data_IF_185425101724
#
_entry.id   IF_185425101724
#
_cell.length_a   1.000
_cell.length_b   1.000
_cell.length_c   1.000
_cell.angle_alpha   90.00
_cell.angle_beta   90.00
_cell.angle_gamma   90.00
#
_symmetry.space_group_name_H-M   'P 1'
#
loop_
_entity.id
_entity.type
_entity.pdbx_description
1 polymer ?
#
# COMPACT_ATOMS: atom_id res chain seq x y z
N UNK A 1 44.90 -17.13 3.40
CA UNK A 1 44.16 -18.10 4.14
C UNK A 1 43.94 -17.07 5.18
N UNK A 2 42.83 -16.03 4.34
CA UNK A 2 41.94 -15.11 4.54
C UNK A 2 41.23 -15.02 6.43
N UNK A 3 41.55 -13.70 6.75
CA UNK A 3 40.61 -13.26 7.97
C UNK A 3 39.22 -13.32 8.20
N UNK A 4 38.53 -13.29 8.78
CA UNK A 4 38.06 -12.77 9.80
C UNK A 4 36.55 -11.60 8.95
N UNK A 5 35.50 -12.94 9.15
CA UNK A 5 33.58 -12.04 8.74
C UNK A 5 33.01 -12.57 10.08
N UNK A 6 32.47 -11.29 10.93
CA UNK A 6 31.48 -11.62 11.92
C UNK A 6 29.85 -11.66 11.38
N UNK A 7 29.41 -12.97 11.46
CA UNK A 7 28.23 -12.87 11.07
C UNK A 7 27.42 -12.96 12.39
N UNK A 8 26.93 -11.53 12.96
CA UNK A 8 26.21 -11.40 13.76
C UNK A 8 25.44 -10.31 14.02
N UNK A 9 25.32 -9.42 12.78
CA UNK A 9 24.76 -8.28 12.65
C UNK A 9 23.37 -7.68 11.83
N UNK A 10 22.51 -8.98 11.15
CA UNK A 10 21.52 -9.15 10.72
C UNK A 10 20.26 -9.44 11.09
N UNK A 11 20.39 -9.89 12.92
CA UNK A 11 19.27 -10.12 13.62
C UNK A 11 18.79 -9.60 15.24
N UNK A 12 19.16 -8.65 14.55
CA UNK A 12 18.34 -7.76 15.69
C UNK A 12 17.45 -6.49 15.74
N UNK A 13 17.56 -5.60 14.29
CA UNK A 13 16.97 -4.64 14.06
C UNK A 13 15.42 -4.68 13.57
N UNK A 14 14.94 -5.50 13.64
CA UNK A 14 13.21 -5.83 13.61
C UNK A 14 12.51 -5.92 15.14
N UNK A 15 12.96 -6.06 16.32
CA UNK A 15 11.75 -6.50 17.26
C UNK A 15 11.84 -4.97 18.19
N UNK A 16 12.24 -4.05 18.04
CA UNK A 16 12.38 -3.06 19.38
C UNK A 16 12.37 -1.67 18.87
N UNK A 17 12.43 -1.01 17.76
CA UNK A 17 12.23 0.33 17.62
C UNK A 17 11.33 0.74 16.80
N UNK A 18 10.93 2.02 17.17
CA UNK A 18 9.46 2.76 16.39
C UNK A 18 9.77 2.71 14.85
N UNK A 19 8.74 2.15 14.12
CA UNK A 19 8.95 2.40 12.37
C UNK A 19 9.18 3.79 11.35
N UNK A 20 9.23 4.51 12.67
CA UNK A 20 9.66 5.98 11.55
C UNK A 20 11.19 6.44 11.03
N UNK A 21 12.27 5.98 11.56
CA UNK A 21 13.20 6.74 11.38
C UNK A 21 14.22 5.89 10.03
N UNK A 22 13.71 4.39 10.40
CA UNK A 22 14.56 3.54 9.13
C UNK A 22 14.23 4.49 7.44
N UNK A 23 13.30 5.06 7.16
CA UNK A 23 12.76 5.80 5.69
C UNK A 23 13.76 7.16 5.57
N UNK A 24 14.16 7.60 6.81
CA UNK A 24 14.94 8.84 6.54
C UNK A 24 16.55 8.59 6.74
N UNK A 25 16.91 7.83 7.45
CA UNK A 25 18.18 6.97 7.53
C UNK A 25 18.71 6.67 5.55
N UNK A 26 17.94 5.86 5.16
CA UNK A 26 17.97 5.45 3.60
C UNK A 26 17.87 6.65 2.44
N UNK A 27 17.04 7.81 2.66
CA UNK A 27 17.24 8.71 1.99
C UNK A 27 18.18 9.52 1.80
N UNK A 28 19.14 9.71 2.99
CA UNK A 28 19.97 10.51 3.73
C UNK A 28 20.93 10.00 2.59
N UNK A 29 21.20 8.31 2.36
CA UNK A 29 22.49 7.93 2.00
C UNK A 29 22.52 7.77 0.54
N UNK A 30 21.05 7.75 -0.12
CA UNK A 30 20.70 7.71 -1.62
C UNK A 30 21.23 9.52 -2.38
N UNK A 31 20.56 10.10 -1.42
CA UNK A 31 20.78 11.59 -1.89
C UNK A 31 22.91 11.75 -1.64
N UNK A 32 23.50 11.46 -0.84
CA UNK A 32 24.74 11.79 -1.16
C UNK A 32 25.61 10.46 -2.09
N UNK A 33 25.25 9.61 -2.60
CA UNK A 33 25.81 8.93 -3.45
C UNK A 33 25.21 9.00 -4.65
N UNK A 34 24.38 10.30 -5.08
CA UNK A 34 23.85 10.41 -6.19
C UNK A 34 24.61 12.09 -6.64
N UNK A 35 25.33 12.76 -5.45
CA UNK A 35 25.45 14.19 -5.71
C UNK A 35 27.36 13.72 -5.92
N UNK A 36 27.71 12.36 -5.79
CA UNK A 36 29.42 12.10 -6.28
C UNK A 36 29.50 11.65 -7.42
N UNK A 37 28.27 11.23 -7.85
CA UNK A 37 28.41 10.82 -9.46
C UNK A 37 28.24 12.01 -10.29
N UNK A 38 27.41 12.73 -10.29
CA UNK A 38 27.16 14.26 -10.62
C UNK A 38 28.54 15.02 -11.15
N UNK A 39 29.77 14.97 -10.29
CA UNK A 39 30.82 15.66 -9.69
C UNK A 39 32.08 14.99 -11.11
N UNK A 40 31.53 13.79 -11.18
CA UNK A 40 32.49 13.52 -12.06
C UNK A 40 32.67 13.25 -13.81
N UNK A 41 31.72 14.14 -13.98
CA UNK A 41 31.03 14.24 -15.62
C UNK A 41 31.74 15.35 -15.84
N UNK A 42 32.03 16.67 -14.67
CA UNK A 42 32.67 17.96 -15.57
C UNK A 42 34.36 18.79 -15.55
N UNK A 43 34.63 17.56 -15.86
CA UNK A 43 36.28 17.65 -15.44
C UNK A 43 36.74 17.64 -16.98
N UNK A 44 35.88 17.42 -18.19
CA UNK A 44 36.72 16.51 -19.44
C UNK A 44 36.04 18.05 -20.35
N UNK A 45 36.22 19.09 -20.23
CA UNK A 45 36.14 20.32 -21.54
C UNK A 45 37.78 20.89 -22.01
N UNK A 46 38.22 20.42 -22.27
CA UNK A 46 39.27 21.06 -22.84
C UNK A 46 38.85 22.05 -23.88
N UNK A 47 38.90 23.60 -23.40
CA UNK A 47 38.88 24.73 -24.31
C UNK A 47 39.46 24.28 -25.29
N UNK A 48 39.20 25.15 -26.76
CA UNK A 48 39.26 24.65 -28.13
C UNK A 48 40.48 26.33 -28.06
N UNK A 49 41.84 25.84 -28.62
CA UNK A 49 42.63 27.52 -29.28
C UNK A 49 42.36 28.18 -29.46
N UNK A 50 42.38 29.71 -29.54
CA UNK A 50 41.82 30.43 -30.02
C UNK A 50 42.34 30.92 -31.30
N UNK A 51 42.15 31.17 -32.45
CA UNK A 51 42.76 32.02 -33.85
C UNK A 51 43.06 33.01 -33.75
N UNK A 52 44.40 33.42 -33.37
CA UNK A 52 44.71 34.64 -33.79
C UNK A 52 44.79 34.98 -35.25
N UNK A 53 44.38 36.36 -35.30
CA UNK A 53 44.00 36.41 -36.67
C UNK A 53 43.86 38.44 -36.69
N UNK A 54 45.07 39.43 -36.57
CA UNK A 54 45.11 40.34 -37.58
C UNK A 54 44.55 40.66 -38.69
N UNK A 55 43.06 41.26 -38.78
CA UNK A 55 42.60 41.85 -40.13
C UNK A 55 41.93 42.77 -39.97
N UNK A 56 42.01 44.07 -41.02
CA UNK A 56 41.24 45.01 -40.69
C UNK A 56 39.37 44.98 -41.15
N UNK A 57 38.97 46.21 -40.71
CA UNK A 57 37.01 45.71 -40.36
C UNK A 57 36.90 46.30 -41.77
N UNK A 58 36.95 45.52 -42.52
CA UNK A 58 35.93 44.86 -43.46
C UNK A 58 34.76 44.60 -42.59
N UNK A 59 33.78 44.54 -43.14
CA UNK A 59 32.75 44.36 -42.45
C UNK A 59 32.44 43.10 -42.88
N UNK A 60 32.55 42.15 -41.47
CA UNK A 60 32.33 40.49 -41.47
C UNK A 60 31.38 40.23 -41.76
N UNK A 61 31.25 39.44 -43.07
CA UNK A 61 30.14 38.84 -43.99
C UNK A 61 29.60 37.74 -42.75
N UNK A 62 28.98 38.16 -41.88
CA UNK A 62 28.14 37.09 -40.68
C UNK A 62 27.13 36.30 -41.95
N UNK A 63 27.04 35.30 -41.93
CA UNK A 63 26.81 33.96 -42.65
C UNK A 63 25.03 33.97 -42.58
N UNK A 64 24.07 34.09 -42.78
CA UNK A 64 22.24 34.28 -42.23
C UNK A 64 22.16 33.12 -41.28
N UNK A 65 21.82 33.51 -40.43
CA UNK A 65 21.44 32.46 -39.37
C UNK A 65 20.07 32.07 -39.52
N UNK A 66 19.79 30.47 -39.81
CA UNK A 66 18.64 29.85 -40.01
C UNK A 66 18.43 29.31 -41.09
N UNK A 67 18.65 28.17 -42.08
CA UNK A 67 18.06 27.91 -43.19
C UNK A 67 16.55 27.11 -43.11
N UNK A 68 16.22 27.77 -43.76
CA UNK A 68 14.43 26.95 -43.77
C UNK A 68 14.51 25.35 -43.77
N UNK A 69 15.39 24.67 -43.80
CA UNK A 69 15.54 22.98 -43.64
C UNK A 69 15.95 23.20 -42.03
N UNK A 70 16.85 23.74 -41.49
CA UNK A 70 17.15 23.39 -39.97
C UNK A 70 16.19 24.01 -39.11
N UNK A 71 15.17 24.94 -39.25
CA UNK A 71 14.10 25.15 -38.29
C UNK A 71 13.38 24.08 -38.76
N UNK A 72 13.09 23.79 -39.68
CA UNK A 72 11.98 22.68 -39.69
C UNK A 72 12.65 21.52 -39.11
N UNK A 73 13.57 21.19 -38.84
CA UNK A 73 13.78 19.90 -38.02
C UNK A 73 14.13 20.01 -36.77
N UNK A 74 14.36 21.61 -36.56
CA UNK A 74 14.53 21.90 -34.80
C UNK A 74 12.92 21.95 -34.91
N UNK A 75 12.07 22.04 -35.13
CA UNK A 75 10.57 21.97 -35.04
C UNK A 75 9.93 20.28 -34.77
N UNK A 76 10.89 19.89 -35.93
CA UNK A 76 9.80 18.21 -35.59
C UNK A 76 10.77 17.71 -34.48
N UNK A 77 12.03 18.41 -34.17
CA UNK A 77 12.99 17.88 -32.53
C UNK A 77 11.79 18.38 -31.07
N UNK A 78 11.70 19.33 -31.63
CA UNK A 78 10.83 19.88 -30.53
C UNK A 78 9.00 18.86 -30.08
N UNK A 79 8.33 18.65 -31.31
CA UNK A 79 7.28 18.24 -31.44
C UNK A 79 7.29 16.85 -30.97
N UNK A 80 8.39 15.89 -31.50
CA UNK A 80 8.67 14.65 -30.95
C UNK A 80 9.53 14.62 -29.31
N UNK A 81 9.93 15.61 -28.78
CA UNK A 81 10.31 16.09 -27.33
C UNK A 81 8.87 15.71 -26.46
N UNK A 82 8.07 16.89 -27.09
CA UNK A 82 6.47 17.04 -26.73
C UNK A 82 5.95 15.95 -26.44
N UNK A 83 6.23 15.41 -27.10
CA UNK A 83 5.15 13.57 -27.44
C UNK A 83 5.23 12.96 -26.64
N UNK A 84 6.68 12.75 -26.42
CA UNK A 84 7.23 11.51 -25.65
C UNK A 84 6.72 12.79 -23.85
N UNK A 85 6.80 13.57 -23.63
CA UNK A 85 6.81 14.39 -22.10
C UNK A 85 5.69 13.85 -22.23
N UNK A 86 4.33 14.00 -23.13
CA UNK A 86 2.90 13.34 -23.04
C UNK A 86 3.27 12.32 -21.98
N UNK A 87 3.55 11.09 -23.28
CA UNK A 87 3.92 9.64 -22.69
C UNK A 87 4.12 9.34 -21.47
N UNK A 88 5.47 10.25 -20.50
CA UNK A 88 5.58 9.95 -19.82
C UNK A 88 4.71 10.69 -18.32
N UNK A 89 4.05 11.51 -18.76
CA UNK A 89 2.56 12.44 -17.73
C UNK A 89 2.15 11.40 -17.42
N UNK A 90 1.01 10.97 -18.89
CA UNK A 90 -0.12 10.01 -19.06
C UNK A 90 0.95 8.70 -18.02
N UNK A 91 1.67 7.86 -18.20
CA UNK A 91 2.19 6.95 -17.68
C UNK A 91 2.40 7.12 -15.98
N UNK A 92 2.80 8.34 -15.70
CA UNK A 92 3.06 8.90 -14.61
C UNK A 92 1.57 9.14 -12.90
N UNK A 93 0.89 9.61 -14.40
CA UNK A 93 -0.55 9.71 -13.40
C UNK A 93 -1.61 8.20 -13.29
N UNK A 94 -1.09 7.17 -14.42
CA UNK A 94 -1.48 5.98 -14.10
C UNK A 94 -1.01 5.13 -13.00
N UNK A 95 0.31 5.58 -12.77
CA UNK A 95 0.85 5.14 -11.35
C UNK A 95 0.45 5.68 -10.28
N UNK A 96 0.16 6.97 -10.20
CA UNK A 96 -0.16 7.92 -8.98
C UNK A 96 -1.64 7.61 -8.96
N UNK A 97 -2.26 7.17 -10.03
CA UNK A 97 -4.00 6.76 -9.43
C UNK A 97 -3.96 5.59 -8.59
N UNK A 98 -3.25 4.46 -9.69
CA UNK A 98 -2.78 3.13 -8.48
C UNK A 98 -2.34 3.17 -7.01
N UNK A 99 -1.11 4.10 -6.85
CA UNK A 99 -0.63 4.61 -5.62
C UNK A 99 -1.57 4.91 -4.67
N UNK A 100 -2.39 6.23 -4.87
CA UNK A 100 -3.28 6.30 -3.96
C UNK A 100 -4.76 5.84 -3.92
N UNK A 101 -5.36 4.60 -4.60
CA UNK A 101 -5.90 3.45 -4.88
C UNK A 101 -5.96 2.92 -3.90
N UNK A 102 -4.64 2.34 -3.77
CA UNK A 102 -4.23 0.92 -3.10
C UNK A 102 -4.26 1.57 -1.96
N UNK A 103 -3.67 2.34 -1.51
CA UNK A 103 -3.52 3.23 -0.30
C UNK A 103 -5.07 3.10 0.41
N UNK A 104 -6.06 3.98 -0.54
CA UNK A 104 -7.53 4.03 0.11
C UNK A 104 -7.89 2.69 0.50
N UNK A 105 -7.73 1.76 -0.75
CA UNK A 105 -8.35 0.63 -0.07
C UNK A 105 -7.60 -0.20 0.75
N UNK A 106 -6.85 0.25 1.19
CA UNK A 106 -5.53 -0.62 2.43
C UNK A 106 -6.54 -0.23 3.54
N UNK A 107 -6.50 0.98 3.74
CA UNK A 107 -7.25 1.68 4.95
C UNK A 107 -9.19 1.71 5.07
N UNK A 108 -9.59 1.51 4.09
CA UNK A 108 -10.94 1.11 3.53
C UNK A 108 -11.29 -0.33 3.74
N UNK A 109 -10.37 -1.20 4.04
CA UNK A 109 -10.30 -2.96 4.20
C UNK A 109 -10.27 -3.08 5.94
N UNK A 110 -8.96 -1.97 6.57
CA UNK A 110 -8.88 -2.14 8.09
C UNK A 110 -10.16 -2.06 8.50
N UNK A 111 -10.59 -0.44 8.59
CA UNK A 111 -12.10 -0.02 8.45
C UNK A 111 -13.34 -0.63 8.47
N UNK A 112 -13.33 -1.19 7.47
CA UNK A 112 -14.14 -2.32 7.46
C UNK A 112 -14.25 -3.45 8.22
N UNK A 113 -13.25 -4.34 8.28
CA UNK A 113 -12.88 -5.49 9.48
C UNK A 113 -13.04 -4.76 10.71
N UNK A 114 -13.07 -3.62 11.22
CA UNK A 114 -13.31 -3.17 12.33
C UNK A 114 -14.58 -2.79 12.17
N UNK A 115 -14.88 -2.33 11.56
CA UNK A 115 -16.67 -1.69 11.59
C UNK A 115 -17.32 -3.42 11.65
N UNK A 116 -17.18 -4.45 11.36
CA UNK A 116 -17.79 -6.11 10.86
C UNK A 116 -17.69 -6.34 12.38
N UNK A 117 -16.47 -6.24 13.06
CA UNK A 117 -16.33 -6.74 14.61
C UNK A 117 -16.81 -6.09 15.59
N UNK A 118 -17.14 -4.69 15.32
CA UNK A 118 -18.21 -4.02 16.34
C UNK A 118 -19.82 -4.30 16.16
N UNK A 119 -20.13 -4.75 14.40
CA UNK A 119 -21.34 -5.17 14.76
C UNK A 119 -21.35 -6.57 15.35
N UNK A 120 -20.43 -7.54 14.87
CA UNK A 120 -20.96 -8.84 15.72
C UNK A 120 -20.36 -9.49 16.84
N UNK A 121 -20.00 -7.67 17.93
CA UNK A 121 -19.83 -7.70 19.19
C UNK A 121 -21.33 -7.03 19.91
N UNK A 122 -21.71 -6.20 18.81
CA UNK A 122 -23.34 -5.51 19.36
C UNK A 122 -24.60 -6.55 19.40
N UNK A 123 -24.43 -7.58 18.06
CA UNK A 123 -25.46 -8.44 17.92
C UNK A 123 -25.26 -9.47 19.00
N UNK A 124 -24.00 -9.88 19.91
CA UNK A 124 -23.66 -10.79 20.03
C UNK A 124 -24.02 -10.51 21.59
N UNK A 125 -24.21 -9.34 22.11
CA UNK A 125 -24.29 -8.26 23.25
C UNK A 125 -25.92 -8.09 23.35
N UNK A 126 -26.04 -7.68 22.31
CA UNK A 126 -28.13 -7.75 22.17
C UNK A 126 -28.71 -9.38 22.18
N UNK A 127 -28.16 -10.38 21.64
CA UNK A 127 -29.13 -11.48 21.85
C UNK A 127 -28.33 -11.68 23.26
N UNK A 128 -27.51 -11.54 23.99
CA UNK A 128 -27.22 -11.82 25.51
C UNK A 128 -28.43 -11.12 26.17
N UNK A 129 -28.36 -10.10 25.96
CA UNK A 129 -29.38 -9.37 27.03
C UNK A 129 -31.01 -9.43 26.52
N UNK A 130 -31.12 -9.99 25.72
CA UNK A 130 -32.55 -10.34 25.25
C UNK A 130 -32.83 -11.74 26.03
N UNK A 131 -31.69 -12.78 25.75
CA UNK A 131 -31.81 -14.14 26.69
C UNK A 131 -31.47 -13.92 28.66
N UNK A 132 -30.86 -12.43 28.77
CA UNK A 132 -31.36 -12.75 30.46
C UNK A 132 -32.56 -12.14 30.80
N UNK A 133 -33.22 -11.33 29.55
CA UNK A 133 -34.76 -11.10 30.17
C UNK A 133 -35.35 -11.92 29.93
N UNK A 134 -35.30 -12.93 29.11
CA UNK A 134 -36.11 -13.86 28.65
C UNK A 134 -36.34 -15.08 28.78
N UNK A 135 -36.68 -15.47 30.05
CA UNK A 135 -36.66 -16.72 30.47
C UNK A 135 -37.48 -17.87 30.00
N UNK A 136 -37.35 -18.29 28.67
CA UNK A 136 -38.26 -19.32 28.37
C UNK A 136 -39.20 -20.15 28.93
N UNK A 137 -38.22 -20.79 29.96
CA UNK A 137 -38.93 -21.51 30.77
C UNK A 137 -39.91 -20.91 32.10
N UNK A 138 -39.62 -20.26 32.36
CA UNK A 138 -40.58 -18.88 33.37
C UNK A 138 -41.84 -18.45 32.71
N UNK A 139 -41.32 -18.31 31.23
CA UNK A 139 -42.49 -17.30 30.27
C UNK A 139 -43.53 -18.73 29.56
N UNK A 140 -43.06 -20.59 29.67
CA UNK A 140 -43.18 -21.19 29.22
C UNK A 140 -43.31 -22.39 30.21
N UNK A 141 -44.29 -22.73 30.92
CA UNK A 141 -44.24 -23.49 32.24
C UNK A 141 -44.10 -24.62 31.59
N UNK A 142 -43.35 -26.14 31.94
CA UNK A 142 -43.45 -27.06 31.58
C UNK A 142 -44.05 -28.09 32.58
N UNK A 143 -45.54 -28.10 31.78
CA UNK A 143 -46.43 -29.46 32.44
C UNK A 143 -45.61 -30.89 32.14
N UNK A 144 -45.38 -31.87 32.79
CA UNK A 144 -44.72 -33.13 32.38
C UNK A 144 -45.84 -34.26 32.08
N UNK A 145 -46.20 -35.03 31.33
CA UNK A 145 -47.25 -35.23 30.84
C UNK A 145 -47.10 -36.72 31.90
N UNK A 146 -46.07 -37.42 32.49
CA UNK A 146 -46.25 -37.92 33.69
C UNK A 146 -46.77 -37.48 35.35
N UNK A 147 -46.80 -36.38 35.03
CA UNK A 147 -47.39 -35.52 36.27
C UNK A 147 -48.92 -35.79 36.57
N UNK A 148 -49.57 -35.67 35.57
CA UNK A 148 -50.58 -36.41 34.86
C UNK A 148 -51.51 -37.47 34.58
N UNK A 149 -50.35 -38.45 34.91
CA UNK A 149 -50.92 -39.67 34.58
C UNK A 149 -51.00 -40.48 36.40
N UNK A 150 -52.06 -41.29 36.60
CA UNK A 150 -52.09 -41.87 37.82
C UNK A 150 -51.22 -42.94 38.03
N UNK A 151 -50.80 -42.94 39.03
CA UNK A 151 -49.83 -44.22 39.39
C UNK A 151 -50.51 -45.14 39.05
N UNK A 152 -49.27 -45.89 38.43
CA UNK A 152 -49.47 -47.60 37.92
C UNK A 152 -49.82 -48.33 39.71
N UNK A 153 -50.90 -48.70 39.17
CA UNK A 153 -51.78 -49.80 39.82
C UNK A 153 -50.78 -50.54 40.57
N UNK A 154 -50.33 -50.49 41.42
CA UNK A 154 -49.39 -51.51 42.42
C UNK A 154 -50.59 -53.00 42.31
N UNK A 155 -51.41 -53.12 41.51
CA UNK A 155 -51.86 -54.79 41.60
C UNK A 155 -50.75 -55.74 40.48
N UNK A 156 -49.64 -56.35 41.48
CA UNK A 156 -48.99 -57.30 41.17
C UNK A 156 -50.19 -59.07 41.18
N UNK A 157 -51.02 -58.86 41.95
CA UNK A 157 -51.90 -60.07 41.83
C UNK A 157 -53.83 -59.85 40.64
N UNK A 158 -53.19 -58.61 40.19
CA UNK A 158 -54.82 -58.39 39.09
C UNK A 158 -54.15 -58.89 38.12
N UNK A 159 -53.75 -60.42 37.90
CA UNK A 159 -54.17 -61.56 36.23
C UNK A 159 -55.14 -61.29 35.91
N UNK A 160 -55.52 -60.40 34.56
CA UNK A 160 -56.87 -61.18 34.15
C UNK A 160 -57.42 -62.18 34.09
N UNK A 161 -58.34 -62.31 35.12
CA UNK A 161 -59.22 -63.77 35.60
C UNK A 161 -60.44 -63.27 35.80
N UNK A 162 -61.35 -63.74 34.23
CA UNK A 162 -62.42 -63.22 34.39
C UNK A 162 -63.35 -62.36 33.73
N UNK A 163 -62.96 -62.80 32.60
CA UNK A 163 -64.46 -62.28 31.26
C UNK A 163 -64.15 -63.56 30.56
#
# INVERSE_FOLDING_TARGET
SHPGHPKIWYRTCCHDLPCGNCVMALRVAVFFASLAAARALAMNISAPPAPSSDVPPAGAQIAPFGKEDTARELQQHAARTQDTLVDAVENAEVAEIKRAVFRALTRLRAAEIKEFDTIARLETQAIDEYNDNHHYRAENPLDYIASAEPAVSTDKYTSFHGL
#
